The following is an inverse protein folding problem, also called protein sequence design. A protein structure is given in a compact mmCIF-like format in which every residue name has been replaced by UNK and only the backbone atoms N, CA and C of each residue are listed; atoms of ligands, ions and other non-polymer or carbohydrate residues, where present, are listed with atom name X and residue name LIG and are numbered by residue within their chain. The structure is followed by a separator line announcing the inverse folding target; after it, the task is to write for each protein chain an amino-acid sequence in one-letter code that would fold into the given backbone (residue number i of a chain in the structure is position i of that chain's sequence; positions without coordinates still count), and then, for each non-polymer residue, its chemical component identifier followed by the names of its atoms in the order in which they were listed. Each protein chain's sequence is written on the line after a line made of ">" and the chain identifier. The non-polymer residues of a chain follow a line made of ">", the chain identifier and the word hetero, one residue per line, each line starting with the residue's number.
data_IF_607619319917
#
_entry.id   IF_607619319917
#
_cell.length_a   1.000
_cell.length_b   1.000
_cell.length_c   1.000
_cell.angle_alpha   90.00
_cell.angle_beta   90.00
_cell.angle_gamma   90.00
#
_symmetry.space_group_name_H-M   'P 1'
#
loop_
_entity.id
_entity.type
_entity.pdbx_description
1 polymer ?
#
# COMPACT_ATOMS: atom_id res chain seq x y z
N UNK A 1 17.75 -5.56 -11.61
CA UNK A 1 17.02 -6.84 -11.56
C UNK A 1 17.62 -7.61 -10.22
N UNK A 2 18.60 -7.35 -9.62
CA UNK A 2 19.24 -7.65 -8.02
C UNK A 2 18.70 -7.97 -7.37
N UNK A 3 17.65 -7.22 -6.90
CA UNK A 3 16.03 -7.26 -5.72
C UNK A 3 15.22 -8.04 -6.43
N UNK A 4 14.44 -8.21 -7.71
CA UNK A 4 13.66 -9.04 -8.55
C UNK A 4 13.92 -10.63 -8.24
N UNK A 5 15.65 -10.57 -8.28
CA UNK A 5 15.75 -12.60 -8.24
C UNK A 5 15.79 -12.72 -7.42
N UNK A 6 16.21 -12.51 -6.17
CA UNK A 6 15.94 -12.56 -4.74
C UNK A 6 15.13 -13.03 -3.77
N UNK A 7 14.36 -12.80 -4.65
CA UNK A 7 12.40 -13.62 -3.97
C UNK A 7 12.21 -12.41 -2.91
N UNK A 8 12.89 -11.25 -2.65
CA UNK A 8 12.48 -10.50 -2.03
C UNK A 8 11.62 -9.41 -2.32
N UNK A 9 11.49 -9.22 -3.55
CA UNK A 9 10.71 -8.04 -4.14
C UNK A 9 9.17 -7.95 -3.67
N UNK A 10 8.55 -9.41 -3.00
CA UNK A 10 7.22 -8.83 -2.64
C UNK A 10 7.19 -8.00 -1.30
N UNK A 11 8.44 -7.92 -0.86
CA UNK A 11 9.19 -6.95 0.60
C UNK A 11 8.79 -5.62 -0.02
N UNK A 12 8.71 -4.85 -1.40
CA UNK A 12 9.05 -3.89 -1.42
C UNK A 12 7.22 -3.73 -2.78
N UNK A 13 7.26 -4.24 -3.36
CA UNK A 13 6.19 -4.19 -4.59
C UNK A 13 5.05 -4.05 -3.94
N UNK A 14 4.78 -5.29 -3.26
CA UNK A 14 3.36 -5.22 -3.12
C UNK A 14 2.88 -3.88 -1.86
N UNK A 15 3.52 -3.87 -1.30
CA UNK A 15 3.39 -2.16 -0.21
C UNK A 15 3.29 -1.14 -0.27
N UNK A 16 4.19 -1.04 -1.77
CA UNK A 16 3.95 0.26 -2.57
C UNK A 16 2.86 0.08 -3.53
N UNK A 17 2.78 -0.28 -4.26
CA UNK A 17 1.24 -0.95 -4.84
C UNK A 17 -0.02 -0.38 -3.57
N UNK A 18 0.09 -0.88 -2.45
CA UNK A 18 -0.97 -0.52 -1.68
C UNK A 18 -0.82 0.83 -1.13
N UNK A 19 0.09 1.48 -1.16
CA UNK A 19 0.43 3.37 -0.96
C UNK A 19 0.32 4.01 -1.24
N UNK A 20 0.46 3.59 -3.40
CA UNK A 20 0.49 4.18 -4.29
C UNK A 20 -1.73 4.15 -4.71
N UNK A 21 -2.06 3.08 -4.58
CA UNK A 21 -3.32 2.90 -5.19
C UNK A 21 -4.08 3.69 -3.71
N UNK A 22 -3.58 3.84 -2.43
CA UNK A 22 -4.57 4.26 -1.19
C UNK A 22 -4.05 6.35 -1.96
N UNK A 23 -3.07 6.93 -2.26
CA UNK A 23 -3.11 7.78 -3.18
C UNK A 23 -4.14 8.70 -3.85
N UNK A 24 -4.10 7.11 -4.91
CA UNK A 24 -4.81 7.41 -5.92
C UNK A 24 -6.71 7.19 -5.60
N UNK A 25 -6.79 6.27 -4.58
CA UNK A 25 -8.20 6.62 -4.13
C UNK A 25 -8.72 8.04 -3.36
N UNK A 26 -7.42 9.04 -2.74
CA UNK A 26 -7.88 10.21 -1.92
C UNK A 26 -8.18 11.31 -3.00
N UNK A 27 -7.13 11.32 -4.04
CA UNK A 27 -6.88 12.15 -4.94
C UNK A 27 -7.99 12.19 -6.65
N UNK A 28 -8.35 11.12 -6.93
CA UNK A 28 -8.68 10.80 -7.96
C UNK A 28 -10.43 9.82 -8.39
N UNK A 29 -10.17 9.21 -6.65
CA UNK A 29 -11.47 8.22 -7.00
C UNK A 29 -12.72 8.48 -6.45
N UNK A 30 -13.78 8.42 -7.58
CA UNK A 30 -15.29 8.46 -7.10
C UNK A 30 -15.66 7.84 -5.87
N UNK A 31 -16.95 8.26 -5.48
CA UNK A 31 -17.37 7.40 -3.75
C UNK A 31 -17.36 6.06 -3.75
N UNK A 32 -17.97 5.47 -4.69
CA UNK A 32 -18.38 4.25 -5.15
C UNK A 32 -16.75 3.37 -5.14
N UNK A 33 -15.81 4.04 -5.82
CA UNK A 33 -14.56 3.65 -6.43
C UNK A 33 -13.66 3.27 -5.25
N UNK A 34 -13.61 4.07 -4.23
CA UNK A 34 -12.78 4.62 -3.06
C UNK A 34 -13.30 3.61 -2.24
N UNK A 35 -14.82 3.08 -1.97
CA UNK A 35 -15.55 2.02 -0.74
C UNK A 35 -14.77 0.63 -1.46
N UNK A 36 -14.79 0.34 -2.48
CA UNK A 36 -14.03 -0.76 -2.94
C UNK A 36 -13.10 -1.17 -3.07
N UNK A 37 -11.55 -0.19 -3.22
CA UNK A 37 -10.61 0.15 -3.08
C UNK A 37 -9.92 -0.04 -1.11
N UNK A 38 -11.21 0.69 -0.60
CA UNK A 38 -10.71 0.31 0.97
C UNK A 38 -10.58 -0.87 1.42
N UNK A 39 -11.83 -1.52 0.43
CA UNK A 39 -12.25 -3.43 0.77
C UNK A 39 -10.58 -3.87 0.11
N UNK A 40 -10.53 -3.79 -0.55
CA UNK A 40 -9.16 -4.24 -1.27
C UNK A 40 -7.50 -3.84 -0.90
N UNK A 41 -7.27 -2.90 -0.09
CA UNK A 41 -6.58 -2.20 0.56
C UNK A 41 -6.51 -3.39 1.75
N UNK A 42 -7.75 -3.56 2.51
CA UNK A 42 -7.38 -4.71 3.86
C UNK A 42 -7.31 -5.58 3.81
N UNK A 43 -7.60 -6.02 2.33
CA UNK A 43 -7.57 -7.72 1.91
C UNK A 43 -5.82 -8.07 1.90
N UNK A 44 -5.07 -6.98 0.81
CA UNK A 44 -3.94 -7.24 0.53
C UNK A 44 -2.97 -6.60 1.23
N UNK A 45 -3.39 -5.99 2.42
CA UNK A 45 -2.32 -5.82 3.68
C UNK A 45 -2.58 -7.19 4.31
N UNK A 46 -3.30 -7.35 4.83
CA UNK A 46 -3.31 -9.51 5.22
C UNK A 46 -2.56 -10.11 4.57
N UNK A 47 -2.41 -10.19 3.28
CA UNK A 47 -1.59 -10.64 2.85
C UNK A 47 -0.15 -10.53 3.08
N UNK A 48 0.29 -9.64 3.21
CA UNK A 48 1.43 -9.12 3.31
C UNK A 48 2.44 -10.32 4.60
N UNK A 49 3.21 -10.99 4.25
CA UNK A 49 4.02 -12.01 4.82
C UNK A 49 4.62 -11.69 6.26
N UNK A 50 5.23 -10.46 6.26
CA UNK A 50 6.21 -9.65 6.99
C UNK A 50 5.38 -9.28 8.11
N UNK A 51 5.34 -9.42 9.30
CA UNK A 51 4.43 -8.46 10.16
C UNK A 51 4.77 -7.15 10.42
N UNK A 52 6.41 -6.60 10.35
CA UNK A 52 7.13 -5.90 10.44
C UNK A 52 6.78 -4.90 9.25
N UNK A 53 6.79 -5.44 7.82
CA UNK A 53 6.14 -4.32 6.61
C UNK A 53 4.93 -4.55 6.35
N UNK A 54 3.84 -5.11 6.86
CA UNK A 54 2.60 -4.81 7.13
C UNK A 54 2.22 -3.44 7.87
N UNK A 55 3.43 -3.88 9.59
CA UNK A 55 2.74 -2.45 10.41
C UNK A 55 3.26 -1.26 9.85
N UNK A 56 4.39 -1.15 8.98
CA UNK A 56 4.96 0.07 8.72
C UNK A 56 4.40 0.36 7.53
N UNK A 57 3.87 -0.54 6.55
CA UNK A 57 2.56 0.14 5.50
C UNK A 57 1.34 0.70 6.29
N UNK A 58 0.97 0.17 7.24
CA UNK A 58 -0.38 0.44 7.98
C UNK A 58 0.06 1.90 8.65
N UNK A 59 1.15 2.05 9.07
CA UNK A 59 1.86 3.63 9.74
C UNK A 59 1.83 4.63 8.49
N UNK A 60 2.57 4.13 7.04
CA UNK A 60 2.32 5.08 5.95
C UNK A 60 0.82 5.57 5.48
N UNK A 61 0.05 4.34 5.51
CA UNK A 61 -1.46 4.47 4.74
C UNK A 61 -1.28 5.99 5.71
N UNK A 62 -1.92 5.85 7.39
CA UNK A 62 -2.32 6.67 8.24
C UNK A 62 -1.84 8.05 8.08
N UNK A 63 -0.60 8.17 7.47
CA UNK A 63 0.18 9.91 7.13
C UNK A 63 -0.48 9.92 5.48
N UNK A 64 -0.62 9.03 4.96
CA UNK A 64 -1.24 9.30 3.68
C UNK A 64 -2.58 10.27 3.78
N UNK A 65 -3.14 9.51 4.48
CA UNK A 65 -4.51 9.95 4.74
C UNK A 65 -4.71 11.17 5.50
N UNK A 66 -3.53 11.03 5.87
CA UNK A 66 -3.32 12.54 6.79
C UNK A 66 -3.11 13.65 5.50
N UNK A 67 -2.56 13.46 4.50
CA UNK A 67 -2.74 14.06 3.41
C UNK A 67 -0.56 14.38 2.95
N UNK A 68 0.34 13.11 3.67
CA UNK A 68 1.43 12.66 3.09
C UNK A 68 1.43 12.41 1.86
N UNK A 69 2.55 12.67 0.91
CA UNK A 69 2.54 11.60 -0.68
C UNK A 69 3.58 11.31 -0.82
N UNK A 70 3.67 10.32 -1.62
CA UNK A 70 4.88 9.49 -2.40
C UNK A 70 6.20 8.99 -1.13
N UNK A 71 4.89 8.22 -0.41
CA UNK A 71 6.03 6.93 0.70
C UNK A 71 6.42 5.79 -0.01
N UNK A 72 7.60 5.79 0.21
CA UNK A 72 7.81 4.15 -0.57
C UNK A 72 8.88 3.17 0.28
N UNK A 73 8.90 2.02 0.10
CA UNK A 73 9.71 1.34 0.46
C UNK A 73 10.83 0.88 -0.48
#
# INVERSE_FOLDING_TARGET
>A
MSLAKTGEIQHCCQPNAILTFKEYLLDYARPATREVGETTIREHLARIPSPAVRAETERRLERIAAGERDLYF
#
